data_IF_130300235769
#
_entry.id   IF_130300235769
#
_cell.length_a   1.000
_cell.length_b   1.000
_cell.length_c   1.000
_cell.angle_alpha   90.00
_cell.angle_beta   90.00
_cell.angle_gamma   90.00
#
_symmetry.space_group_name_H-M   'P 1'
#
loop_
_entity.id
_entity.type
_entity.pdbx_description
1 polymer ?
#
# COMPACT_ATOMS: atom_id res chain seq x y z
N UNK A 1 16.89 -5.55 22.91
CA UNK A 1 16.02 -5.95 21.78
C UNK A 1 17.07 -5.24 20.88
N UNK A 2 16.41 -5.90 19.30
CA UNK A 2 17.55 -5.07 18.21
C UNK A 2 16.80 -3.93 18.25
N UNK A 3 17.05 -2.94 17.89
CA UNK A 3 16.68 -1.45 17.36
C UNK A 3 15.58 -2.16 16.10
N UNK A 4 14.24 -1.84 16.34
CA UNK A 4 13.42 -2.04 14.62
C UNK A 4 14.31 -1.03 13.34
N UNK A 5 14.21 -1.38 12.33
CA UNK A 5 14.69 -0.87 11.44
C UNK A 5 13.47 -0.12 10.66
N UNK A 6 13.74 1.46 10.40
CA UNK A 6 12.76 2.31 9.85
C UNK A 6 12.41 1.79 8.42
N UNK A 7 10.60 1.63 8.64
CA UNK A 7 10.18 1.19 7.59
C UNK A 7 9.22 -0.31 7.45
N UNK A 8 10.03 -1.43 7.98
CA UNK A 8 9.60 -2.47 7.92
C UNK A 8 8.70 -2.66 8.76
N UNK A 9 7.92 -4.18 8.09
CA UNK A 9 6.66 -4.23 8.91
C UNK A 9 6.73 -4.47 10.48
N UNK A 10 7.93 -4.79 10.94
CA UNK A 10 7.72 -4.81 12.29
C UNK A 10 7.90 -3.40 13.00
N UNK A 11 8.02 -2.44 11.99
CA UNK A 11 8.75 -0.64 12.67
C UNK A 11 6.99 -0.23 12.83
N UNK A 12 6.08 -0.51 11.19
CA UNK A 12 4.77 0.03 11.21
C UNK A 12 4.29 -1.17 12.05
N UNK A 13 4.24 -1.78 12.54
CA UNK A 13 2.94 -2.41 13.64
C UNK A 13 3.46 -2.08 14.98
N UNK A 14 4.30 -0.95 15.09
CA UNK A 14 4.15 -0.96 16.40
C UNK A 14 3.40 0.10 17.42
N UNK A 15 2.06 0.49 16.39
CA UNK A 15 1.24 1.64 16.41
C UNK A 15 0.38 1.14 16.04
N UNK A 16 -1.25 0.35 16.33
CA UNK A 16 -2.77 0.57 15.74
C UNK A 16 -3.15 1.43 16.54
N UNK A 17 -4.02 2.12 15.85
CA UNK A 17 -5.16 2.81 16.08
C UNK A 17 -6.18 2.80 15.54
N UNK A 18 -7.59 2.79 16.70
CA UNK A 18 -8.91 2.28 16.19
C UNK A 18 -9.23 3.56 14.98
N UNK A 19 -10.14 2.16 14.18
CA UNK A 19 -11.11 3.08 13.21
C UNK A 19 -12.16 3.61 13.22
N UNK A 20 -11.59 4.33 13.15
CA UNK A 20 -13.28 5.71 13.06
C UNK A 20 -14.24 5.36 11.77
N UNK A 21 -15.55 5.18 12.26
CA UNK A 21 -16.52 5.26 11.34
C UNK A 21 -15.97 4.07 10.14
N UNK A 22 -16.09 2.75 10.57
CA UNK A 22 -15.54 1.87 10.20
C UNK A 22 -16.36 1.61 8.47
N UNK A 23 -17.98 2.03 8.48
CA UNK A 23 -18.69 1.74 7.60
C UNK A 23 -18.53 2.78 6.59
N UNK A 24 -17.63 3.84 6.62
CA UNK A 24 -18.15 4.85 5.97
C UNK A 24 -17.38 4.23 4.47
N UNK A 25 -17.85 4.48 3.34
CA UNK A 25 -17.23 4.51 1.90
C UNK A 25 -16.01 5.14 1.85
N UNK A 26 -14.69 4.94 1.32
CA UNK A 26 -13.61 5.23 1.04
C UNK A 26 -13.52 4.82 -0.61
N UNK A 27 -12.97 5.79 -0.93
CA UNK A 27 -12.32 5.61 -2.17
C UNK A 27 -10.66 6.32 -2.00
N UNK A 28 -10.02 5.22 -2.06
CA UNK A 28 -8.22 5.60 -2.22
C UNK A 28 -7.72 6.58 -3.30
N UNK A 29 -8.16 7.84 -3.54
CA UNK A 29 -7.91 8.62 -4.96
C UNK A 29 -6.57 8.47 -5.39
N UNK A 30 -5.36 7.62 -4.83
CA UNK A 30 -4.10 8.01 -5.39
C UNK A 30 -2.89 6.59 -4.57
N UNK A 31 -3.15 5.68 -5.75
CA UNK A 31 -1.81 4.62 -5.53
C UNK A 31 -1.16 4.13 -6.47
N UNK A 32 0.21 4.08 -6.37
CA UNK A 32 1.21 3.35 -7.53
C UNK A 32 0.96 1.78 -6.78
N UNK A 33 2.04 0.97 -8.17
CA UNK A 33 2.50 -0.47 -7.77
C UNK A 33 4.10 0.07 -7.93
N UNK A 34 4.90 -0.33 -7.11
CA UNK A 34 6.31 -0.72 -7.56
C UNK A 34 6.89 -1.99 -7.25
N UNK A 35 7.92 -2.25 -7.77
CA UNK A 35 8.62 -3.15 -7.62
C UNK A 35 10.10 -3.08 -7.23
N UNK A 36 10.56 -3.71 -5.94
CA UNK A 36 12.12 -3.02 -5.68
C UNK A 36 12.63 -2.08 -5.73
N UNK A 37 11.15 -0.84 -5.34
CA UNK A 37 11.17 0.47 -4.87
C UNK A 37 12.18 0.58 -3.27
N UNK A 38 13.07 1.26 -3.59
CA UNK A 38 13.71 0.86 -1.93
C UNK A 38 14.22 0.11 -1.42
N UNK A 39 14.28 -0.93 -2.17
CA UNK A 39 14.12 -2.73 -1.53
C UNK A 39 13.14 -3.72 -1.43
N UNK A 40 11.89 -3.06 -1.69
CA UNK A 40 10.37 -3.28 -1.18
C UNK A 40 9.71 -3.11 -2.64
N UNK A 41 8.53 -4.17 -2.56
CA UNK A 41 7.46 -4.67 -3.42
C UNK A 41 5.93 -3.52 -2.69
N UNK A 42 5.54 -3.27 -3.47
CA UNK A 42 4.14 -2.39 -3.38
C UNK A 42 3.56 -3.29 -4.44
N UNK A 43 2.88 -4.22 -4.42
CA UNK A 43 2.10 -4.83 -5.48
C UNK A 43 0.83 -5.03 -5.14
N UNK A 44 -0.29 -6.12 -5.66
CA UNK A 44 -1.31 -6.31 -5.06
C UNK A 44 -1.49 -6.78 -3.71
N UNK A 45 -0.63 -7.85 -4.01
CA UNK A 45 -0.62 -8.22 -2.17
C UNK A 45 -0.53 -6.88 -1.35
N UNK A 46 0.37 -6.38 -1.23
CA UNK A 46 0.51 -5.36 -0.33
C UNK A 46 -0.47 -4.07 0.00
N UNK A 47 -1.13 -3.42 -1.56
CA UNK A 47 -1.99 -3.01 -1.45
C UNK A 47 -3.34 -3.37 -0.98
N UNK A 48 -3.81 -4.96 -0.98
CA UNK A 48 -4.89 -5.43 -0.23
C UNK A 48 -4.94 -5.77 1.25
N UNK A 49 -3.76 -5.73 1.40
CA UNK A 49 -3.22 -5.84 2.75
C UNK A 49 -3.71 -4.25 3.69
N UNK A 50 -3.13 -3.41 2.93
CA UNK A 50 -3.65 -2.28 3.51
C UNK A 50 -5.06 -1.97 3.17
N UNK A 51 -5.74 -2.18 2.39
CA UNK A 51 -6.99 -1.70 2.06
C UNK A 51 -7.88 -2.55 2.57
N UNK A 52 -7.49 -3.68 2.96
CA UNK A 52 -8.50 -4.85 3.95
C UNK A 52 -7.83 -4.51 5.60
N UNK A 53 -7.51 -3.84 5.59
CA UNK A 53 -6.74 -3.10 7.35
C UNK A 53 -7.87 -2.99 8.23
N UNK A 54 -8.94 -2.50 7.37
CA UNK A 54 -10.38 -2.09 8.61
C UNK A 54 -10.90 -1.08 7.70
N UNK A 55 -10.30 -0.10 7.14
CA UNK A 55 -11.24 1.01 6.61
C UNK A 55 -12.40 0.42 5.97
N UNK A 56 -13.44 0.61 5.34
CA UNK A 56 -13.91 0.68 3.84
C UNK A 56 -13.70 1.01 2.96
N UNK A 57 -12.66 0.95 1.94
CA UNK A 57 -11.92 1.08 0.97
C UNK A 57 -12.46 0.09 -0.19
N UNK A 58 -13.87 1.01 -0.60
CA UNK A 58 -14.58 0.35 -1.58
C UNK A 58 -13.94 0.58 -2.99
N UNK A 59 -12.95 1.62 -3.76
CA UNK A 59 -12.15 1.90 -4.83
C UNK A 59 -10.96 2.75 -4.16
N UNK A 60 -10.42 2.28 -5.86
CA UNK A 60 -8.97 2.71 -6.07
C UNK A 60 -8.71 3.83 -7.20
N UNK A 61 -7.73 4.01 -7.04
CA UNK A 61 -7.13 4.87 -8.46
C UNK A 61 -6.30 4.40 -8.73
N UNK A 62 -5.51 3.90 -9.51
CA UNK A 62 -3.96 3.78 -9.77
C UNK A 62 -3.89 4.51 -11.04
N UNK A 63 -2.39 5.21 -10.58
CA UNK A 63 -1.82 6.27 -10.86
C UNK A 63 -1.09 5.83 -11.71
N UNK A 64 -0.69 5.60 -13.19
CA UNK A 64 0.52 5.69 -13.70
C UNK A 64 1.94 6.37 -13.67
N UNK A 65 2.72 6.00 -13.00
CA UNK A 65 4.14 6.92 -13.24
C UNK A 65 5.24 6.36 -13.68
N UNK A 66 4.92 6.31 -14.85
CA UNK A 66 6.17 5.82 -16.13
C UNK A 66 6.77 4.59 -15.52
N UNK A 67 6.27 3.44 -14.63
CA UNK A 67 6.93 2.80 -14.44
C UNK A 67 6.48 1.31 -15.30
N UNK A 68 7.67 0.59 -15.00
CA UNK A 68 7.71 -1.33 -15.62
C UNK A 68 6.84 -0.92 -17.27
N UNK A 69 6.60 0.36 -17.99
CA UNK A 69 6.46 0.10 -19.80
C UNK A 69 6.97 -1.49 -20.06
N UNK A 70 6.40 -2.01 -20.78
CA UNK A 70 7.12 -2.77 -22.48
C UNK A 70 8.39 -2.17 -22.75
N UNK A 71 9.56 -2.92 -22.62
CA UNK A 71 10.41 -3.00 -23.17
C UNK A 71 10.58 -2.71 -24.94
N UNK A 72 9.65 -3.79 -25.12
CA UNK A 72 9.48 -4.17 -26.89
C UNK A 72 8.19 -4.86 -26.99
N UNK A 73 7.45 -4.42 -28.17
CA UNK A 73 6.52 -4.83 -29.13
C UNK A 73 5.39 -3.20 -28.56
N UNK A 74 4.29 -3.32 -29.44
CA UNK A 74 3.49 -2.42 -29.40
C UNK A 74 2.95 -1.82 -27.79
#
# INVERSE_FOLDING_TARGET
MSKLEPGTESWLEQVQEDIIDPDRPIIDPHHHLWRKRFGRDYLLEELWRDTGSGHNVVKTLFMECSAFYLREGP
#
